data_IF_380673503468
#
_entry.id   IF_380673503468
#
_cell.length_a   1.000
_cell.length_b   1.000
_cell.length_c   1.000
_cell.angle_alpha   90.00
_cell.angle_beta   90.00
_cell.angle_gamma   90.00
#
_symmetry.space_group_name_H-M   'P 1'
#
loop_
_entity.id
_entity.type
_entity.pdbx_description
1 polymer ?
#
# COMPACT_ATOMS: atom_id res chain seq x y z
N UNK A 1 -13.15 -1.47 -5.32
CA UNK A 1 -11.70 -1.05 -5.40
C UNK A 1 -11.16 -2.21 -6.73
N UNK A 2 -10.59 -1.31 -7.69
CA UNK A 2 -9.67 -1.88 -8.75
C UNK A 2 -8.54 -3.10 -8.12
N UNK A 3 -8.58 -3.94 -8.67
CA UNK A 3 -8.06 -5.43 -8.14
C UNK A 3 -6.90 -5.15 -8.56
N UNK A 4 -5.68 -5.60 -7.82
CA UNK A 4 -3.98 -5.26 -8.22
C UNK A 4 -3.77 -6.25 -8.99
N UNK A 5 -2.60 -6.33 -10.16
CA UNK A 5 -2.28 -7.06 -11.06
C UNK A 5 -0.78 -7.41 -9.96
N UNK A 6 -0.82 -8.96 -9.69
CA UNK A 6 0.04 -9.59 -8.76
C UNK A 6 1.38 -9.08 -9.66
N UNK A 7 2.74 -8.58 -8.82
CA UNK A 7 3.72 -9.06 -8.89
C UNK A 7 4.54 -9.59 -10.04
N UNK A 8 3.90 -10.84 -10.19
CA UNK A 8 5.32 -12.05 -10.66
C UNK A 8 4.66 -12.04 -12.06
N UNK A 9 3.11 -11.36 -12.15
CA UNK A 9 2.65 -11.73 -13.76
C UNK A 9 2.78 -10.12 -14.72
N UNK A 10 3.72 -9.32 -13.74
CA UNK A 10 4.21 -7.91 -14.59
C UNK A 10 4.72 -8.16 -15.40
N UNK A 11 4.40 -7.42 -16.65
CA UNK A 11 5.56 -7.31 -18.27
C UNK A 11 6.24 -6.13 -18.06
N UNK A 12 7.36 -6.52 -18.65
CA UNK A 12 8.12 -5.03 -18.43
C UNK A 12 8.48 -5.10 -19.95
N UNK A 13 8.83 -3.73 -20.65
CA UNK A 13 8.82 -3.59 -22.09
C UNK A 13 10.84 -3.35 -22.12
N UNK A 14 11.34 -2.19 -20.94
CA UNK A 14 12.50 -1.76 -20.97
C UNK A 14 13.07 -0.68 -22.15
N UNK A 15 12.43 -0.10 -22.09
CA UNK A 15 12.46 0.69 -23.50
C UNK A 15 12.62 2.32 -22.46
N UNK A 16 12.97 2.58 -21.74
CA UNK A 16 13.52 3.81 -20.79
C UNK A 16 14.89 4.51 -21.67
N UNK A 17 14.51 5.54 -21.89
CA UNK A 17 15.31 6.66 -22.64
C UNK A 17 16.76 6.85 -21.66
N UNK A 18 17.67 6.28 -21.92
CA UNK A 18 19.22 6.77 -20.90
C UNK A 18 18.70 7.88 -19.84
N UNK A 19 18.42 9.51 -20.47
CA UNK A 19 18.15 10.74 -20.02
C UNK A 19 17.18 10.31 -19.22
N UNK A 20 16.27 9.68 -18.86
CA UNK A 20 15.86 9.34 -17.68
C UNK A 20 16.60 8.93 -16.21
N UNK A 21 17.95 8.24 -16.23
CA UNK A 21 18.27 7.79 -15.16
C UNK A 21 18.51 8.33 -13.87
N UNK A 22 18.56 10.31 -13.65
CA UNK A 22 18.37 10.73 -12.62
C UNK A 22 17.05 10.22 -11.86
N UNK A 23 16.41 10.35 -12.98
CA UNK A 23 14.86 10.37 -12.25
C UNK A 23 13.99 8.86 -11.96
N UNK A 24 14.64 7.92 -12.53
CA UNK A 24 14.86 6.61 -11.88
C UNK A 24 15.64 6.37 -10.46
N UNK A 25 17.01 6.98 -10.65
CA UNK A 25 17.22 6.86 -9.41
C UNK A 25 16.44 7.35 -8.17
N UNK A 26 16.17 8.91 -8.14
CA UNK A 26 15.49 9.57 -7.49
C UNK A 26 14.18 8.33 -7.10
N UNK A 27 13.47 7.68 -7.80
CA UNK A 27 12.19 6.59 -7.41
C UNK A 27 12.75 6.05 -6.62
N UNK A 28 13.76 5.22 -6.63
CA UNK A 28 14.90 4.45 -5.35
C UNK A 28 15.25 5.09 -4.33
N UNK A 29 15.61 6.46 -4.23
CA UNK A 29 16.37 7.15 -2.81
C UNK A 29 14.96 7.79 -2.37
N UNK A 30 13.86 7.69 -3.31
CA UNK A 30 13.25 8.58 -2.07
C UNK A 30 11.98 7.27 -1.36
N UNK A 31 11.89 5.97 -1.66
CA UNK A 31 11.47 4.94 -1.24
C UNK A 31 11.08 4.70 0.34
N UNK A 32 12.30 4.91 1.01
CA UNK A 32 12.82 4.82 2.74
C UNK A 32 12.10 5.95 3.08
N UNK A 33 12.02 7.53 2.59
CA UNK A 33 11.43 8.65 2.72
C UNK A 33 9.69 8.17 2.86
N UNK A 34 9.00 7.47 2.00
CA UNK A 34 7.57 7.05 1.64
C UNK A 34 7.05 5.99 2.32
N UNK A 35 8.19 5.00 2.59
CA UNK A 35 7.90 3.87 3.74
C UNK A 35 7.43 4.44 4.96
N UNK A 36 8.63 5.28 5.33
CA UNK A 36 8.23 6.28 6.73
C UNK A 36 7.23 6.79 7.22
N UNK A 37 6.52 7.48 5.85
CA UNK A 37 5.64 8.57 6.03
C UNK A 37 4.35 7.55 6.15
N UNK A 38 4.37 6.70 4.97
CA UNK A 38 3.18 5.34 5.50
C UNK A 38 3.07 4.70 6.75
N UNK A 39 4.29 4.71 7.51
CA UNK A 39 4.13 4.09 8.78
C UNK A 39 4.10 5.08 9.67
N UNK A 40 4.17 6.04 9.72
CA UNK A 40 4.37 6.98 11.15
C UNK A 40 2.85 6.98 11.96
N UNK A 41 3.07 7.07 12.71
CA UNK A 41 1.91 7.21 13.80
C UNK A 41 0.69 5.74 13.93
N UNK A 42 1.02 4.68 13.07
CA UNK A 42 0.47 3.39 13.53
C UNK A 42 0.42 2.36 14.83
N UNK A 43 -0.25 2.22 14.56
CA UNK A 43 -0.33 1.19 16.23
C UNK A 43 0.65 0.02 15.95
N UNK A 44 1.24 -0.35 16.96
CA UNK A 44 1.64 -1.85 16.89
C UNK A 44 0.94 -2.79 15.89
N UNK A 45 -0.54 -2.45 16.24
CA UNK A 45 -1.51 -3.73 16.34
C UNK A 45 -1.86 -3.50 14.59
N UNK A 46 -2.12 -2.21 14.15
CA UNK A 46 -1.90 -1.89 12.55
C UNK A 46 -0.81 -2.47 12.16
N UNK A 47 0.53 -2.42 12.65
CA UNK A 47 1.59 -2.34 11.66
C UNK A 47 2.26 -4.03 11.53
N UNK A 48 1.50 -5.02 12.07
CA UNK A 48 1.06 -6.17 13.13
C UNK A 48 0.01 -6.92 12.39
N UNK A 49 -1.26 -6.24 12.05
CA UNK A 49 -2.29 -6.78 11.87
C UNK A 49 -1.82 -7.46 10.30
N UNK A 50 -2.26 -9.14 10.04
CA UNK A 50 -2.56 -9.30 8.87
C UNK A 50 -4.04 -9.33 8.22
N UNK A 51 -3.58 -9.25 6.89
CA UNK A 51 -5.19 -9.63 5.92
C UNK A 51 -5.49 -10.74 5.33
N UNK A 52 -5.93 -11.88 6.15
CA UNK A 52 -6.11 -13.49 5.91
C UNK A 52 -4.32 -14.13 6.24
N UNK A 53 -4.29 -14.87 5.42
CA UNK A 53 -2.46 -15.60 4.88
C UNK A 53 -1.59 -14.41 4.79
N UNK A 54 -2.08 -12.93 4.22
CA UNK A 54 -1.29 -11.81 3.04
C UNK A 54 -0.78 -11.61 4.30
N UNK A 55 0.67 -10.77 4.05
CA UNK A 55 1.91 -10.09 4.34
C UNK A 55 1.21 -8.76 5.36
N UNK A 56 1.37 -8.64 6.91
CA UNK A 56 1.69 -6.80 7.54
C UNK A 56 2.18 -6.04 6.88
N UNK A 57 1.40 -4.77 7.44
CA UNK A 57 2.20 -3.51 6.90
C UNK A 57 4.05 -3.82 7.06
N UNK A 58 4.22 -4.17 7.95
CA UNK A 58 5.86 -4.58 8.89
C UNK A 58 6.02 -5.43 7.95
N UNK A 59 5.50 -6.78 7.84
CA UNK A 59 6.48 -7.99 7.15
C UNK A 59 6.75 -7.55 5.49
N UNK A 60 5.64 -6.39 4.24
CA UNK A 60 5.77 -5.77 3.32
C UNK A 60 6.98 -4.76 3.59
N UNK A 61 6.88 -4.05 4.82
CA UNK A 61 8.63 -3.38 5.07
C UNK A 61 9.52 -4.36 5.32
N UNK A 62 9.76 -5.62 6.19
CA UNK A 62 10.59 -5.78 6.07
C UNK A 62 10.87 -7.04 5.12
N UNK A 63 9.98 -7.38 3.69
CA UNK A 63 10.26 -7.81 2.97
C UNK A 63 11.04 -6.64 1.39
N UNK A 64 11.04 -5.05 1.98
CA UNK A 64 11.60 -4.75 0.99
C UNK A 64 13.16 -4.25 1.27
N UNK A 65 13.45 -4.63 3.00
CA UNK A 65 14.72 -4.86 3.61
C UNK A 65 15.37 -6.28 2.85
N UNK A 66 14.87 -7.03 2.92
CA UNK A 66 15.35 -8.49 2.55
C UNK A 66 16.12 -8.72 1.16
N UNK A 67 15.45 -7.29 0.43
CA UNK A 67 15.85 -7.93 -1.57
C UNK A 67 17.31 -6.47 -1.20
N UNK A 68 17.43 -5.67 -0.23
CA UNK A 68 18.48 -4.99 -0.55
C UNK A 68 20.09 -5.85 -1.02
N UNK A 69 20.52 -6.76 -0.32
CA UNK A 69 21.59 -7.62 -0.43
C UNK A 69 21.36 -8.55 -1.91
N UNK A 70 20.27 -8.14 -2.52
CA UNK A 70 19.96 -8.60 -3.80
C UNK A 70 20.65 -7.54 -4.70
N UNK A 71 19.38 -6.35 -4.84
CA UNK A 71 20.25 -5.23 -5.29
C UNK A 71 21.46 -5.07 -5.22
N UNK A 72 22.50 -5.14 -4.40
CA UNK A 72 23.69 -4.82 -4.67
C UNK A 72 24.33 -6.00 -5.15
N UNK A 73 24.16 -7.15 -4.82
CA UNK A 73 24.63 -8.57 -5.20
C UNK A 73 24.40 -8.15 -6.70
N UNK A 74 23.80 -7.98 -7.77
CA UNK A 74 23.02 -7.47 -9.41
C UNK A 74 24.25 -6.29 -9.74
N UNK A 75 24.47 -5.01 -9.01
CA UNK A 75 25.71 -4.34 -8.87
C UNK A 75 26.70 -4.98 -9.31
N UNK A 76 27.14 -5.56 -8.36
CA UNK A 76 28.38 -6.57 -8.72
C UNK A 76 28.69 -7.02 -9.40
N UNK A 77 27.56 -8.06 -10.33
CA UNK A 77 27.37 -8.63 -11.29
C UNK A 77 27.71 -7.60 -12.53
N UNK A 78 27.06 -6.83 -12.77
CA UNK A 78 27.74 -5.47 -13.31
C UNK A 78 28.89 -4.92 -13.52
N UNK A 79 29.24 -4.69 -12.15
CA UNK A 79 30.79 -4.82 -12.43
C UNK A 79 32.26 -5.62 -12.64
N UNK A 80 31.48 -6.65 -11.97
CA UNK A 80 32.23 -7.98 -12.83
C UNK A 80 32.16 -8.41 -14.20
N UNK A 81 30.95 -7.68 -14.88
CA UNK A 81 30.70 -8.29 -16.17
C UNK A 81 29.73 -9.62 -16.78
N UNK A 82 29.48 -10.24 -15.07
CA UNK A 82 29.12 -11.23 -15.47
C UNK A 82 27.65 -11.26 -16.25
N UNK A 83 27.36 -12.51 -16.96
CA UNK A 83 26.76 -12.55 -18.35
C UNK A 83 25.08 -12.78 -17.59
N UNK A 84 25.23 -13.05 -16.74
CA UNK A 84 23.82 -13.25 -15.82
C UNK A 84 23.46 -12.85 -14.40
N UNK A 85 22.68 -12.14 -13.81
CA UNK A 85 22.46 -11.44 -12.56
C UNK A 85 22.41 -12.29 -11.65
N UNK A 86 22.43 -11.89 -10.41
CA UNK A 86 22.31 -12.90 -9.21
C UNK A 86 20.47 -13.58 -9.33
N UNK A 87 19.58 -14.23 -9.06
CA UNK A 87 19.03 -14.88 -9.00
C UNK A 87 18.01 -14.31 -7.67
N UNK A 88 16.72 -14.24 -7.52
CA UNK A 88 15.92 -13.37 -6.40
C UNK A 88 15.77 -15.45 -6.28
N UNK A 89 15.19 -15.32 -4.84
CA UNK A 89 14.37 -16.07 -3.90
C UNK A 89 13.12 -16.53 -4.23
N UNK A 90 12.54 -17.00 -5.41
CA UNK A 90 11.36 -16.98 -5.40
C UNK A 90 10.44 -17.71 -4.70
N UNK A 91 10.88 -17.98 -3.35
CA UNK A 91 10.08 -18.53 -2.11
C UNK A 91 10.00 -17.70 -1.16
N UNK A 92 10.66 -16.43 -2.12
CA UNK A 92 10.97 -15.68 -0.45
C UNK A 92 10.96 -15.91 1.14
N UNK A 93 11.69 -17.07 1.56
CA UNK A 93 11.89 -17.44 2.54
C UNK A 93 12.07 -16.92 3.79
N UNK A 94 13.41 -15.80 3.33
CA UNK A 94 13.73 -14.92 4.14
C UNK A 94 12.71 -13.98 4.91
N UNK A 95 11.56 -13.42 3.92
CA UNK A 95 10.98 -12.85 4.52
C UNK A 95 9.80 -13.70 5.21
N UNK A 96 9.39 -15.01 5.07
CA UNK A 96 8.29 -15.75 5.86
C UNK A 96 9.08 -16.33 7.14
N UNK A 97 10.52 -16.60 7.24
CA UNK A 97 11.51 -16.79 8.46
C UNK A 97 11.82 -15.53 9.08
N UNK A 98 11.97 -14.40 9.26
CA UNK A 98 12.63 -13.15 9.57
C UNK A 98 11.46 -13.26 10.31
N UNK A 99 10.35 -13.12 10.84
CA UNK A 99 9.96 -12.92 11.61
C UNK A 99 9.56 -11.29 12.46
N UNK A 100 9.40 -10.75 11.09
CA UNK A 100 9.41 -8.97 11.03
C UNK A 100 8.24 -8.32 11.94
N UNK A 101 7.97 -8.99 12.38
CA UNK A 101 6.13 -9.03 13.20
C UNK A 101 6.63 -8.32 14.88
N UNK A 102 7.74 -9.47 15.29
CA UNK A 102 8.55 -9.13 16.56
C UNK A 102 9.43 -8.01 17.02
N UNK A 103 9.89 -7.68 15.86
CA UNK A 103 10.48 -6.60 15.53
C UNK A 103 9.99 -5.39 15.65
N UNK A 104 10.67 -4.35 16.28
CA UNK A 104 10.24 -2.76 15.83
C UNK A 104 10.15 -1.91 14.94
N UNK A 105 9.31 -1.61 13.88
CA UNK A 105 9.36 -0.88 12.58
C UNK A 105 10.18 0.34 11.96
N UNK A 106 10.59 0.88 13.24
CA UNK A 106 11.52 1.75 13.27
C UNK A 106 13.04 0.89 13.01
N UNK A 107 13.78 -0.23 13.55
CA UNK A 107 14.70 -1.14 13.24
C UNK A 107 14.50 -1.36 12.02
N UNK A 108 13.29 -1.91 10.97
CA UNK A 108 13.04 -1.97 10.16
C UNK A 108 13.68 -0.77 8.85
N UNK A 109 12.99 0.33 9.28
CA UNK A 109 13.19 1.21 8.28
C UNK A 109 14.15 1.89 8.37
N UNK A 110 14.99 1.90 9.69
CA UNK A 110 16.45 2.34 9.96
C UNK A 110 17.34 1.32 8.58
N UNK A 111 17.35 0.22 9.22
CA UNK A 111 18.09 -0.90 8.38
C UNK A 111 17.97 -0.83 6.94
N UNK A 112 16.25 -0.49 6.46
CA UNK A 112 16.12 -0.54 5.06
C UNK A 112 16.89 0.87 4.85
N UNK A 113 16.82 1.77 5.13
CA UNK A 113 16.90 3.50 4.78
C UNK A 113 18.71 3.03 4.47
N UNK A 114 19.32 2.84 5.18
CA UNK A 114 21.14 3.03 5.59
C UNK A 114 21.59 1.49 4.63
N UNK A 115 20.52 0.43 3.72
CA UNK A 115 20.87 -0.37 2.77
C UNK A 115 20.74 -0.13 1.36
N UNK A 116 19.96 1.02 1.31
CA UNK A 116 19.15 1.57 0.13
C UNK A 116 20.06 3.00 -0.22
N UNK A 117 20.09 3.60 0.79
CA UNK A 117 21.25 4.58 0.38
C UNK A 117 22.94 4.42 0.31
N UNK A 118 23.02 2.89 0.53
CA UNK A 118 24.48 2.58 0.24
C UNK A 118 23.99 2.29 -1.54
N UNK A 119 23.15 1.42 -1.71
CA UNK A 119 22.52 1.08 -3.13
C UNK A 119 23.09 2.35 -4.04
N UNK A 120 22.14 3.23 -3.73
CA UNK A 120 21.97 5.03 -3.97
C UNK A 120 23.10 5.39 -4.38
N UNK A 121 24.19 5.60 -3.39
CA UNK A 121 26.01 6.12 -3.61
C UNK A 121 26.21 5.33 -4.76
N UNK A 122 26.14 4.08 -4.90
CA UNK A 122 26.73 3.40 -5.91
C UNK A 122 26.05 4.16 -7.49
N UNK A 123 24.63 3.83 -7.70
CA UNK A 123 24.06 4.41 -8.79
C UNK A 123 24.49 5.75 -8.88
N UNK A 124 24.79 6.57 -8.12
CA UNK A 124 25.24 7.82 -8.54
C UNK A 124 26.39 8.04 -8.88
N UNK A 125 27.81 7.49 -8.63
CA UNK A 125 28.88 7.11 -9.52
C UNK A 125 28.90 6.93 -10.49
N UNK A 126 27.97 6.22 -10.84
CA UNK A 126 28.15 5.46 -12.27
C UNK A 126 27.85 6.53 -13.65
N UNK A 127 28.86 6.28 -14.74
CA UNK A 127 28.70 6.84 -15.60
C UNK A 127 27.43 6.36 -16.96
N UNK A 128 27.68 6.98 -17.97
CA UNK A 128 26.47 6.42 -19.13
C UNK A 128 27.07 5.32 -19.68
N UNK A 129 28.71 4.85 -19.68
CA UNK A 129 28.44 3.52 -20.28
C UNK A 129 28.30 2.74 -18.90
N UNK A 130 28.54 2.65 -18.05
CA UNK A 130 28.28 1.95 -17.33
C UNK A 130 26.71 1.25 -17.10
N UNK A 131 25.91 2.49 -16.87
CA UNK A 131 24.43 2.15 -17.00
C UNK A 131 24.05 1.26 -17.95
N UNK A 132 24.41 1.60 -18.86
CA UNK A 132 23.62 1.11 -20.04
C UNK A 132 24.42 -1.02 -20.40
N UNK A 133 25.36 -1.19 -19.34
CA UNK A 133 25.66 -2.46 -19.50
C UNK A 133 24.81 -3.43 -19.34
N UNK A 134 24.89 -4.07 -20.29
CA UNK A 134 23.30 -5.30 -19.82
C UNK A 134 24.12 -6.83 -19.55
N UNK A 135 23.18 -7.32 -18.56
CA UNK A 135 22.90 -8.81 -18.27
C UNK A 135 21.60 -9.62 -18.06
N UNK A 136 21.94 -10.54 -18.59
CA UNK A 136 20.40 -11.39 -18.24
C UNK A 136 20.08 -11.49 -16.92
N UNK A 137 18.55 -10.87 -16.90
CA UNK A 137 17.94 -11.53 -15.78
C UNK A 137 17.17 -12.46 -15.80
N UNK A 138 17.52 -13.10 -14.40
CA UNK A 138 16.95 -14.82 -14.39
C UNK A 138 15.08 -15.45 -14.18
N UNK A 139 14.55 -14.00 -13.86
CA UNK A 139 13.46 -14.72 -13.91
C UNK A 139 12.69 -14.33 -15.27
N UNK A 140 13.13 -13.03 -15.86
CA UNK A 140 12.65 -12.99 -16.74
C UNK A 140 13.03 -12.77 -17.92
N UNK A 141 14.02 -13.90 -18.40
CA UNK A 141 14.45 -14.04 -19.10
C UNK A 141 14.87 -13.56 -20.64
N UNK A 142 15.56 -12.12 -20.17
CA UNK A 142 15.78 -10.94 -20.75
C UNK A 142 16.82 -10.32 -20.37
N UNK A 143 17.93 -9.43 -21.55
CA UNK A 143 18.76 -8.70 -21.08
C UNK A 143 18.25 -7.71 -20.56
N UNK A 144 19.10 -7.25 -19.55
CA UNK A 144 18.48 -5.51 -18.88
C UNK A 144 19.84 -5.08 -18.65
N UNK A 145 19.80 -3.55 -18.68
CA UNK A 145 20.87 -2.79 -18.38
C UNK A 145 20.69 -2.30 -17.12
N UNK A 146 21.88 -1.28 -16.35
CA UNK A 146 21.90 -0.52 -15.15
C UNK A 146 20.64 -0.03 -15.17
N UNK A 147 19.92 0.67 -15.73
CA UNK A 147 18.58 1.85 -15.77
C UNK A 147 17.61 0.63 -15.30
N UNK A 148 17.61 -0.23 -16.03
CA UNK A 148 16.54 -1.00 -16.16
C UNK A 148 16.35 -1.98 -14.93
N UNK A 149 17.47 -2.07 -14.40
CA UNK A 149 17.48 -3.25 -13.29
C UNK A 149 16.71 -1.96 -12.19
N UNK A 150 17.00 -0.92 -12.03
CA UNK A 150 17.06 0.54 -11.22
C UNK A 150 15.43 0.96 -10.92
N UNK A 151 15.09 1.15 -12.31
CA UNK A 151 13.43 0.91 -12.59
C UNK A 151 12.61 -0.31 -12.35
N UNK A 152 13.07 -1.71 -12.36
CA UNK A 152 12.40 -3.09 -12.51
C UNK A 152 12.53 -2.77 -10.31
N UNK A 153 13.43 -2.69 -9.45
CA UNK A 153 13.13 -2.10 -8.44
C UNK A 153 12.37 -1.02 -7.52
N UNK A 154 12.36 0.13 -8.90
CA UNK A 154 11.20 1.16 -8.27
C UNK A 154 9.78 0.98 -8.22
N UNK A 155 9.94 -0.25 -9.03
CA UNK A 155 8.56 -0.79 -9.73
C UNK A 155 7.70 -1.84 -8.34
N UNK A 156 8.99 -2.28 -8.26
CA UNK A 156 8.71 -3.03 -7.05
C UNK A 156 8.25 -2.57 -5.49
N UNK A 157 9.36 -1.53 -5.05
CA UNK A 157 9.70 -0.57 -3.97
C UNK A 157 7.06 -0.07 -4.09
N UNK A 158 6.98 0.31 -5.45
CA UNK A 158 5.81 0.92 -5.83
C UNK A 158 4.29 0.19 -5.70
N UNK A 159 4.64 -1.44 -5.61
CA UNK A 159 4.16 -2.01 -5.36
C UNK A 159 3.89 -2.88 -3.88
N UNK A 160 4.34 -2.67 -3.32
CA UNK A 160 4.77 -2.72 -1.86
C UNK A 160 3.70 -1.54 -1.07
N UNK A 161 4.53 0.02 -1.22
CA UNK A 161 4.09 0.89 -0.71
C UNK A 161 2.31 1.25 -1.15
N UNK A 162 2.14 0.44 -2.35
CA UNK A 162 0.60 0.48 -2.57
C UNK A 162 -0.32 -0.67 -1.65
N UNK A 163 0.57 -1.18 -1.45
CA UNK A 163 -0.17 -2.38 -0.82
C UNK A 163 -0.19 -2.26 1.15
N UNK A 164 0.74 -1.65 1.52
CA UNK A 164 0.67 -0.82 2.51
C UNK A 164 -0.40 0.18 2.79
N UNK A 165 -0.30 1.15 2.15
CA UNK A 165 -1.38 2.15 1.63
C UNK A 165 -3.18 1.63 1.67
N UNK A 166 -2.99 0.24 1.31
CA UNK A 166 -4.36 -0.60 0.96
C UNK A 166 -4.73 -0.96 2.59
N UNK A 167 -3.78 -1.81 2.78
CA UNK A 167 -4.01 -2.02 4.36
C UNK A 167 -3.91 -1.33 5.34
N UNK A 168 -3.38 -0.13 5.17
CA UNK A 168 -3.76 1.45 6.14
C UNK A 168 -5.71 1.83 5.65
N UNK A 169 -5.72 1.91 4.44
CA UNK A 169 -7.55 2.42 4.72
C UNK A 169 -8.21 0.60 4.68
N UNK A 170 -7.64 -0.52 5.04
CA UNK A 170 -8.98 -1.51 5.23
C UNK A 170 -8.80 -1.70 6.56
N UNK A 171 -8.27 -1.64 7.29
CA UNK A 171 -7.90 -1.43 8.97
C UNK A 171 -8.26 -0.39 9.45
N UNK A 172 -8.38 0.79 9.15
CA UNK A 172 -8.92 2.13 9.49
C UNK A 172 -10.57 2.22 9.10
N UNK A 173 -10.85 1.46 8.28
CA UNK A 173 -12.28 1.46 7.70
C UNK A 173 -13.01 0.19 8.89
N UNK A 174 -12.10 -0.75 8.97
CA UNK A 174 -12.76 -1.45 10.11
C UNK A 174 -12.35 -1.23 11.52
N UNK A 175 -11.57 -0.32 11.73
CA UNK A 175 -12.08 0.48 13.19
C UNK A 175 -13.22 1.19 13.53
N UNK A 176 -13.17 1.56 12.24
CA UNK A 176 -14.86 2.49 12.26
C UNK A 176 -15.72 2.33 12.54
N UNK A 177 -15.92 1.26 11.59
CA UNK A 177 -16.75 -0.04 11.98
C UNK A 177 -17.71 -0.28 13.11
N UNK A 178 -16.15 -0.90 14.11
CA UNK A 178 -16.58 -1.42 15.20
C UNK A 178 -16.68 -0.41 15.88
N UNK A 179 -16.01 0.70 15.88
CA UNK A 179 -16.54 1.80 16.43
C UNK A 179 -17.97 2.16 17.05
N UNK A 180 -18.42 2.28 15.58
CA UNK A 180 -19.93 2.77 15.30
C UNK A 180 -20.55 1.36 15.94
N UNK A 181 -20.46 0.27 16.05
CA UNK A 181 -20.96 -0.74 16.33
C UNK A 181 -21.11 -0.75 17.63
N UNK A 182 -20.09 -0.62 18.06
CA UNK A 182 -19.79 -0.45 19.78
C UNK A 182 -20.77 0.81 20.46
N UNK A 183 -20.61 1.89 19.80
CA UNK A 183 -21.33 3.06 20.38
C UNK A 183 -23.10 2.91 20.63
N UNK A 184 -23.26 1.99 19.42
CA UNK A 184 -24.88 1.59 18.95
C UNK A 184 -24.97 0.25 19.45
N UNK A 185 -23.98 -0.11 20.29
CA UNK A 185 -24.92 -1.07 21.59
C UNK A 185 -24.18 -0.38 22.91
N UNK A 186 -23.83 0.42 23.07
CA UNK A 186 -23.59 1.08 24.62
C UNK A 186 -24.55 2.34 24.44
N UNK A 187 -25.42 2.45 23.41
CA UNK A 187 -26.67 3.23 23.79
C UNK A 187 -27.76 2.30 24.40
N UNK A 188 -27.94 2.70 25.57
CA UNK A 188 -28.89 2.00 26.55
C UNK A 188 -29.92 2.83 26.80
N UNK A 189 -30.99 3.15 26.11
CA UNK A 189 -32.41 4.14 26.18
C UNK A 189 -32.42 4.63 27.94
N UNK A 190 -32.13 3.45 28.77
CA UNK A 190 -32.74 3.61 29.71
C UNK A 190 -32.29 4.81 30.85
N UNK A 191 -30.76 5.01 30.55
CA UNK A 191 -30.13 5.75 31.30
C UNK A 191 -29.92 7.19 30.92
N UNK A 192 -30.28 8.02 30.02
CA UNK A 192 -29.90 9.16 29.94
C UNK A 192 -31.12 9.86 30.42
N UNK A 193 -30.30 11.14 31.18
CA UNK A 193 -30.86 12.00 32.09
C UNK A 193 -31.02 13.30 31.07
N UNK A 194 -32.38 12.71 29.61
CA UNK A 194 -32.81 13.87 28.92
C UNK A 194 -34.31 14.10 29.27
N UNK A 195 -34.43 15.65 28.67
CA UNK A 195 -36.17 15.72 29.09
C UNK A 195 -36.95 15.83 28.41
N UNK A 196 -36.47 14.53 27.09
CA UNK A 196 -37.47 13.77 26.35
C UNK A 196 -37.80 12.88 27.05
N UNK A 197 -37.15 11.93 28.21
CA UNK A 197 -37.21 10.72 29.06
C UNK A 197 -38.31 11.03 29.84
N UNK A 198 -38.88 12.41 29.81
CA UNK A 198 -39.89 12.19 31.08
C UNK A 198 -41.48 12.41 30.25
N UNK A 199 -41.19 12.44 29.39
CA UNK A 199 -42.89 12.44 28.12
C UNK A 199 -42.98 10.99 27.75
N UNK A 200 -41.72 9.73 27.88
CA UNK A 200 -42.08 8.75 27.42
C UNK A 200 -42.46 7.82 28.46
N UNK A 201 -42.23 8.22 30.02
CA UNK A 201 -43.17 7.40 30.92
C UNK A 201 -44.07 6.92 30.97
N UNK A 202 -45.22 8.35 30.58
CA UNK A 202 -46.79 7.86 30.45
C UNK A 202 -46.77 6.70 29.06
N UNK A 203 -46.02 6.30 28.36
CA UNK A 203 -46.52 5.28 27.09
C UNK A 203 -46.74 4.01 27.90
N UNK A 204 -47.51 3.16 27.13
CA UNK A 204 -47.22 1.31 27.91
C UNK A 204 -45.88 1.09 26.69
N UNK A 205 -45.79 -0.22 27.54
CA UNK A 205 -44.73 -1.04 27.06
C UNK A 205 -44.53 -0.98 25.26
N UNK A 206 -45.78 -1.44 24.66
CA UNK A 206 -45.87 -1.60 24.07
C UNK A 206 -45.61 -0.17 22.44
N UNK A 207 -45.58 0.73 23.04
CA UNK A 207 -45.66 2.18 22.34
C UNK A 207 -44.00 2.31 22.80
N UNK A 208 -43.15 2.03 24.15
CA UNK A 208 -41.99 2.57 24.11
C UNK A 208 -41.07 1.38 22.73
N UNK A 209 -41.35 0.49 22.39
CA UNK A 209 -40.49 -0.65 21.87
C UNK A 209 -41.07 0.18 20.48
N UNK A 210 -41.93 0.13 19.88
CA UNK A 210 -42.26 1.27 18.62
C UNK A 210 -41.61 2.57 18.92
N UNK A 211 -41.50 2.93 18.99
CA UNK A 211 -40.71 4.10 18.98
C UNK A 211 -39.24 3.99 18.98
N UNK A 212 -38.95 3.02 19.86
CA UNK A 212 -37.18 2.59 19.43
C UNK A 212 -37.13 1.78 18.44
N UNK A 213 -38.26 0.99 17.63
CA UNK A 213 -37.58 0.19 16.83
C UNK A 213 -38.02 1.50 15.91
N UNK A 214 -38.48 2.12 15.65
CA UNK A 214 -38.50 3.62 14.16
C UNK A 214 -37.51 4.04 14.24
N UNK A 215 -36.65 4.47 15.54
CA UNK A 215 -35.63 5.25 16.01
C UNK A 215 -34.71 4.52 15.58
N UNK A 216 -34.51 3.21 16.14
CA UNK A 216 -33.42 2.14 15.44
C UNK A 216 -33.22 1.92 14.08
N UNK A 217 -34.39 2.00 13.37
CA UNK A 217 -34.74 2.20 11.77
C UNK A 217 -34.69 3.06 11.12
N UNK A 218 -34.74 4.39 11.64
CA UNK A 218 -34.33 5.71 11.39
C UNK A 218 -32.66 6.00 11.27
N UNK A 219 -31.78 5.46 12.76
CA UNK A 219 -30.68 5.63 12.62
C UNK A 219 -29.73 4.73 12.11
N UNK A 220 -29.95 3.55 11.34
CA UNK A 220 -29.66 2.26 10.36
C UNK A 220 -29.91 3.00 8.90
N UNK A 221 -31.08 3.15 9.13
CA UNK A 221 -31.70 3.95 7.45
C UNK A 221 -30.38 5.46 7.29
N UNK A 222 -29.87 6.18 8.31
CA UNK A 222 -29.37 7.43 8.05
C UNK A 222 -28.08 7.02 8.00
N UNK A 223 -27.37 6.02 8.90
CA UNK A 223 -25.77 5.18 8.77
C UNK A 223 -25.87 4.77 6.90
N UNK A 224 -26.76 3.58 6.54
CA UNK A 224 -26.78 3.16 5.44
C UNK A 224 -26.46 4.51 4.09
N UNK A 225 -27.55 5.45 4.34
CA UNK A 225 -27.56 6.28 3.51
C UNK A 225 -26.35 7.32 3.30
N UNK A 226 -25.49 7.08 4.57
CA UNK A 226 -24.18 7.72 4.78
C UNK A 226 -23.30 6.97 3.93
N UNK A 227 -23.08 5.10 4.52
CA UNK A 227 -22.26 4.35 3.46
C UNK A 227 -22.28 4.74 2.32
N UNK A 228 -23.53 4.90 1.60
CA UNK A 228 -24.34 4.65 0.47
C UNK A 228 -23.60 6.32 -0.46
N UNK A 229 -23.90 6.96 0.00
CA UNK A 229 -23.32 8.12 -0.34
C UNK A 229 -21.88 8.20 -0.37
N UNK A 230 -20.63 7.53 0.70
CA UNK A 230 -19.64 7.40 0.13
C UNK A 230 -19.35 6.18 -0.71
N UNK A 231 -19.77 5.29 -0.77
CA UNK A 231 -20.26 4.69 -2.11
C UNK A 231 -20.33 5.33 -3.65
N UNK A 232 -21.21 6.31 -3.57
CA UNK A 232 -21.78 6.87 -4.55
C UNK A 232 -20.62 7.80 -4.69
N UNK A 233 -20.20 8.62 -3.88
CA UNK A 233 -18.90 9.23 -3.96
C UNK A 233 -17.54 8.94 -4.41
N UNK A 234 -17.45 7.52 -4.38
CA UNK A 234 -16.37 6.66 -4.77
C UNK A 234 -16.50 6.06 -6.56
N UNK A 235 -18.07 5.96 -6.77
CA UNK A 235 -18.54 5.57 -7.76
C UNK A 235 -18.54 6.76 -9.00
N UNK A 236 -19.60 8.05 -8.22
CA UNK A 236 -19.22 9.11 -9.37
C UNK A 236 -17.73 9.96 -9.80
N UNK A 237 -16.60 9.42 -8.73
CA UNK A 237 -15.49 9.77 -9.36
C UNK A 237 -14.93 8.88 -11.15
N UNK A 238 -15.72 7.45 -10.96
CA UNK A 238 -15.32 6.58 -11.80
C UNK A 238 -15.83 7.22 -13.50
N UNK A 239 -17.01 7.88 -13.02
CA UNK A 239 -17.79 8.63 -14.14
C UNK A 239 -17.12 9.92 -14.59
N UNK A 240 -16.21 10.88 -13.76
CA UNK A 240 -15.79 11.59 -14.57
C UNK A 240 -14.87 11.90 -14.86
N UNK A 241 -13.63 10.66 -15.11
CA UNK A 241 -12.48 10.78 -15.42
C UNK A 241 -12.90 9.80 -17.14
N UNK A 242 -14.27 9.59 -17.30
CA UNK A 242 -14.67 8.37 -19.06
C UNK A 242 -15.22 9.41 -19.44
N UNK A 243 -15.13 11.01 -19.48
CA UNK A 243 -15.72 11.45 -21.32
C UNK A 243 -14.64 12.93 -20.65
N UNK A 244 -13.52 12.96 -21.09
CA UNK A 244 -12.48 13.85 -21.61
C UNK A 244 -11.66 13.20 -22.48
N UNK A 245 -11.72 12.90 -23.81
CA UNK A 245 -10.86 12.80 -24.83
C UNK A 245 -11.66 12.30 -25.88
N UNK A 246 -12.72 12.97 -26.65
CA UNK A 246 -13.19 12.56 -27.52
C UNK A 246 -14.11 13.76 -28.37
N UNK A 247 -12.74 15.11 -28.91
CA UNK A 247 -13.43 15.72 -30.30
C UNK A 247 -12.49 17.07 -29.67
N UNK A 248 -11.04 16.78 -30.55
CA UNK A 248 -11.45 18.24 -31.85
C UNK A 248 -10.79 17.41 -33.05
N UNK A 249 -11.17 17.89 -34.08
CA UNK A 249 -10.74 17.85 -35.64
C UNK A 249 -9.87 17.71 -36.38
N UNK A 250 -9.47 17.22 -37.73
CA UNK A 250 -8.27 17.63 -38.43
C UNK A 250 -8.96 19.38 -38.77
N UNK A 251 -7.45 20.02 -38.91
CA UNK A 251 -7.29 20.99 -40.27
C UNK A 251 -5.51 21.10 -39.91
N UNK A 252 -5.36 21.13 -41.63
CA UNK A 252 -3.78 21.55 -41.65
C UNK A 252 -2.58 20.80 -41.23
#
# INVERSE_FOLDING_TARGET
MIDRMQWIKRQFSFDLPLGIYANVVERVRGTPARLEDLTRGLSREILTLRDGDQWSIQEQAGHLLDLEPLGMNRLDDFEAGRETLAAADMQNRKTHEGNYNVNTIENILAAFRKERMEFVRRLDAYDEAFVQRTALHPRLKVKIRVIDLVFFIAEHDDHHLARISELKRLFGAQRERQRAISSVEMYNPSQGSNPMAQELNNLSRTERDTVADHFRNELMKESLRKAEEIRRGLEGRKHSDSTVLVSEDRKR
#
